data_IF_214687746930
#
_entry.id   IF_214687746930
#
_cell.length_a   1.000
_cell.length_b   1.000
_cell.length_c   1.000
_cell.angle_alpha   90.00
_cell.angle_beta   90.00
_cell.angle_gamma   90.00
#
_symmetry.space_group_name_H-M   'P 1'
#
loop_
_entity.id
_entity.type
_entity.pdbx_description
1 polymer ?
#
# COMPACT_ATOMS: atom_id res chain seq x y z
N UNK A 1 -15.09 -38.83 -15.10
CA UNK A 1 -14.07 -39.06 -14.37
C UNK A 1 -12.98 -38.01 -15.72
N UNK A 2 -13.13 -38.40 -16.80
CA UNK A 2 -12.44 -37.49 -17.96
C UNK A 2 -11.76 -36.30 -17.74
N UNK A 3 -13.37 -35.42 -18.02
CA UNK A 3 -13.58 -33.99 -17.59
C UNK A 3 -12.62 -33.39 -16.66
N UNK A 4 -12.59 -33.71 -15.29
CA UNK A 4 -11.59 -33.69 -13.89
C UNK A 4 -10.15 -33.30 -14.39
N UNK A 5 -9.86 -34.70 -15.11
CA UNK A 5 -8.23 -34.40 -15.29
C UNK A 5 -7.88 -33.61 -16.42
N UNK A 6 -8.58 -33.39 -17.49
CA UNK A 6 -8.44 -32.43 -18.42
C UNK A 6 -8.42 -31.16 -17.91
N UNK A 7 -9.61 -30.77 -16.96
CA UNK A 7 -9.61 -29.25 -16.44
C UNK A 7 -8.10 -29.27 -15.30
N UNK A 8 -7.96 -30.33 -14.67
CA UNK A 8 -6.42 -30.12 -13.82
C UNK A 8 -5.34 -30.02 -14.50
N UNK A 9 -5.18 -30.77 -15.79
CA UNK A 9 -3.97 -30.46 -16.19
C UNK A 9 -3.84 -29.46 -17.06
N UNK A 10 -4.85 -28.93 -17.68
CA UNK A 10 -5.01 -27.40 -18.10
C UNK A 10 -4.37 -26.59 -17.64
N UNK A 11 -5.09 -26.76 -16.10
CA UNK A 11 -4.93 -25.46 -14.68
C UNK A 11 -3.04 -26.23 -14.94
N UNK A 12 -2.60 -26.89 -14.26
CA UNK A 12 -1.10 -27.27 -14.55
C UNK A 12 -0.62 -26.75 -15.13
N UNK A 13 -1.06 -26.55 -16.96
CA UNK A 13 0.08 -26.10 -17.95
C UNK A 13 -0.04 -24.82 -18.05
N UNK A 14 -1.10 -24.14 -17.68
CA UNK A 14 -0.98 -23.21 -17.18
C UNK A 14 -0.31 -22.28 -16.53
N UNK A 15 -0.05 -22.84 -15.30
CA UNK A 15 1.16 -22.45 -14.21
C UNK A 15 2.51 -22.40 -14.67
N UNK A 16 2.24 -23.50 -15.22
CA UNK A 16 4.07 -24.07 -15.32
C UNK A 16 4.33 -22.65 -16.61
N UNK A 17 2.86 -22.61 -17.48
CA UNK A 17 3.44 -21.60 -18.90
C UNK A 17 3.37 -20.36 -18.43
N UNK A 18 2.64 -19.79 -16.83
CA UNK A 18 2.77 -18.55 -16.69
C UNK A 18 4.39 -18.32 -16.35
N UNK A 19 4.80 -19.34 -15.42
CA UNK A 19 6.39 -19.48 -15.06
C UNK A 19 7.77 -19.32 -15.45
N UNK A 20 7.19 -20.12 -16.80
CA UNK A 20 8.22 -19.80 -17.98
C UNK A 20 8.03 -18.86 -18.87
N UNK A 21 6.74 -18.11 -18.95
CA UNK A 21 6.91 -16.70 -19.39
C UNK A 21 7.46 -15.61 -18.51
N UNK A 22 6.61 -15.23 -17.54
CA UNK A 22 7.51 -14.61 -16.23
C UNK A 22 8.87 -14.91 -16.27
N UNK A 23 9.58 -16.01 -16.39
CA UNK A 23 10.94 -16.35 -16.34
C UNK A 23 11.85 -15.57 -17.79
N UNK A 24 11.14 -15.16 -18.74
CA UNK A 24 12.02 -14.78 -19.86
C UNK A 24 11.98 -13.45 -20.07
N UNK A 25 10.91 -12.31 -18.95
CA UNK A 25 11.44 -11.17 -18.81
C UNK A 25 11.90 -10.58 -18.00
N UNK A 26 13.01 -9.66 -18.45
CA UNK A 26 13.63 -8.93 -17.43
C UNK A 26 12.41 -8.97 -15.90
N UNK A 27 12.60 -9.03 -15.19
CA UNK A 27 12.02 -8.44 -13.95
C UNK A 27 12.07 -7.06 -13.55
N UNK A 28 10.72 -6.18 -14.02
CA UNK A 28 10.63 -4.73 -14.37
C UNK A 28 10.41 -3.78 -13.06
N UNK A 29 12.31 -3.16 -12.91
CA UNK A 29 12.57 -2.63 -12.03
C UNK A 29 11.62 -1.36 -12.06
N UNK A 30 10.97 -0.86 -13.21
CA UNK A 30 10.48 0.56 -13.35
C UNK A 30 9.09 -0.07 -12.77
N UNK A 31 8.33 -0.90 -13.06
CA UNK A 31 7.44 -1.82 -12.30
C UNK A 31 6.93 -1.41 -10.95
N UNK A 32 8.21 -2.01 -10.42
CA UNK A 32 8.35 -2.31 -8.62
C UNK A 32 8.46 -0.89 -8.43
N UNK A 33 9.77 0.01 -8.77
CA UNK A 33 9.95 1.44 -8.48
C UNK A 33 8.51 2.54 -8.78
N UNK A 34 8.35 2.20 -9.22
CA UNK A 34 6.53 2.71 -9.49
C UNK A 34 5.95 2.49 -8.39
N UNK A 35 5.53 0.95 -8.53
CA UNK A 35 4.53 0.30 -7.31
C UNK A 35 4.58 0.79 -5.92
N UNK A 36 6.30 0.83 -6.00
CA UNK A 36 6.77 1.60 -4.42
C UNK A 36 6.30 2.51 -3.89
N UNK A 37 6.87 3.80 -5.03
CA UNK A 37 6.63 5.06 -4.36
C UNK A 37 4.72 5.56 -4.66
N UNK A 38 4.19 4.24 -5.45
CA UNK A 38 2.43 5.00 -5.37
C UNK A 38 1.54 4.05 -3.73
N UNK A 39 2.23 3.47 -3.16
CA UNK A 39 2.30 3.18 -2.00
C UNK A 39 2.51 4.00 -1.34
N UNK A 40 3.97 4.24 -1.07
CA UNK A 40 4.21 5.54 -0.02
C UNK A 40 3.51 6.81 -0.30
N UNK A 41 3.38 7.47 -1.49
CA UNK A 41 2.69 8.39 -1.91
C UNK A 41 1.07 8.49 -1.22
N UNK A 42 0.00 6.88 -1.87
CA UNK A 42 -1.01 6.75 -1.05
C UNK A 42 -1.12 7.05 -0.04
N UNK A 43 -0.13 6.36 1.12
CA UNK A 43 -0.19 6.25 2.64
C UNK A 43 0.13 7.59 3.21
N UNK A 44 1.27 8.49 2.66
CA UNK A 44 1.45 9.98 2.88
C UNK A 44 -0.02 10.35 2.72
N UNK A 45 0.10 10.89 1.58
CA UNK A 45 -1.89 11.13 1.45
C UNK A 45 -2.75 11.37 2.47
N UNK A 46 -3.00 9.86 2.59
CA UNK A 46 -4.12 9.05 3.70
C UNK A 46 -3.67 9.69 5.07
N UNK A 47 -2.51 9.85 5.77
CA UNK A 47 -1.95 10.04 6.68
C UNK A 47 -2.14 11.79 6.57
N UNK A 48 -1.92 12.84 6.11
CA UNK A 48 -1.58 14.00 5.61
C UNK A 48 -3.53 14.30 6.05
N UNK A 49 -4.32 13.43 5.04
CA UNK A 49 -5.91 13.68 4.95
C UNK A 49 -6.70 13.70 5.78
N UNK A 50 -6.04 12.14 6.56
CA UNK A 50 -6.54 11.99 7.73
C UNK A 50 -6.14 13.11 9.05
N UNK A 51 -4.99 13.81 9.12
CA UNK A 51 -4.93 14.72 9.95
C UNK A 51 -6.00 16.05 9.57
N UNK A 52 -5.93 16.41 8.80
CA UNK A 52 -6.58 17.77 8.30
C UNK A 52 -7.85 17.21 8.57
N UNK A 53 -8.56 15.81 8.24
CA UNK A 53 -10.40 15.88 8.66
C UNK A 53 -10.08 15.63 10.83
N UNK A 54 -9.36 14.69 10.72
CA UNK A 54 -9.24 14.79 12.41
C UNK A 54 -9.63 16.27 13.12
N UNK A 55 -8.48 17.11 12.90
CA UNK A 55 -8.56 18.64 13.04
C UNK A 55 -9.53 19.24 13.29
N UNK A 56 -10.53 18.98 11.82
CA UNK A 56 -11.60 19.60 11.40
C UNK A 56 -12.38 19.38 12.11
N UNK A 57 -12.54 17.90 12.79
CA UNK A 57 -13.58 17.40 13.70
C UNK A 57 -13.50 17.62 15.32
N UNK A 58 -12.07 17.98 15.08
CA UNK A 58 -11.87 18.91 16.94
C UNK A 58 -12.10 19.92 16.83
N UNK A 59 -12.06 20.87 15.50
CA UNK A 59 -12.45 22.24 15.61
C UNK A 59 -14.19 22.71 16.05
N UNK A 60 -14.94 21.02 15.42
CA UNK A 60 -16.55 21.48 15.22
C UNK A 60 -16.41 21.69 13.56
N UNK A 61 -15.72 21.69 12.75
CA UNK A 61 -15.73 22.41 11.22
C UNK A 61 -15.76 20.94 10.37
N UNK A 62 -16.19 20.38 10.68
CA UNK A 62 -16.31 18.74 10.14
C UNK A 62 -17.31 17.55 10.97
N UNK A 63 -18.10 16.76 10.48
CA UNK A 63 -18.81 15.91 10.94
C UNK A 63 -17.97 14.33 11.52
N UNK A 64 -18.41 13.49 12.19
CA UNK A 64 -17.61 12.28 12.23
C UNK A 64 -18.14 11.85 11.38
N UNK A 65 -19.49 11.50 10.91
CA UNK A 65 -19.48 10.53 9.15
C UNK A 65 -19.11 11.38 8.02
N UNK A 66 -18.55 12.32 7.91
CA UNK A 66 -17.70 12.71 6.86
C UNK A 66 -16.44 12.24 7.21
N UNK A 67 -15.54 12.61 8.08
CA UNK A 67 -14.50 11.91 8.68
C UNK A 67 -13.88 10.57 8.43
N UNK A 68 -15.09 9.72 9.39
CA UNK A 68 -15.21 7.87 9.19
C UNK A 68 -15.31 7.83 7.24
N UNK A 69 -15.72 8.19 6.61
CA UNK A 69 -15.53 8.24 4.98
C UNK A 69 -14.21 8.50 4.27
N UNK A 70 -13.27 9.64 5.00
CA UNK A 70 -12.40 10.32 4.46
C UNK A 70 -11.16 8.69 5.12
N UNK A 71 -11.55 8.47 5.86
CA UNK A 71 -10.38 7.81 6.56
C UNK A 71 -10.13 6.12 6.25
N UNK A 72 -11.88 5.55 6.10
CA UNK A 72 -12.01 4.11 5.68
C UNK A 72 -11.52 4.63 3.77
N UNK A 73 -11.57 5.68 2.79
CA UNK A 73 -11.49 5.72 1.60
C UNK A 73 -9.54 5.41 1.60
N UNK A 74 -9.48 6.50 2.31
CA UNK A 74 -7.54 6.37 2.87
C UNK A 74 -6.95 5.36 2.57
N UNK A 75 -7.97 4.91 4.09
CA UNK A 75 -6.67 3.36 4.47
C UNK A 75 -7.10 1.87 2.97
N UNK A 76 -8.37 2.38 2.70
CA UNK A 76 -8.60 1.39 1.38
C UNK A 76 -7.41 1.26 0.51
N UNK A 77 -7.16 2.86 0.14
CA UNK A 77 -6.36 3.12 -1.21
C UNK A 77 -5.14 2.05 -0.86
N UNK A 78 -4.33 2.71 0.76
CA UNK A 78 -3.18 2.86 0.92
C UNK A 78 -3.46 0.92 1.31
N UNK A 79 -4.27 0.33 1.43
CA UNK A 79 -4.20 -1.11 1.55
C UNK A 79 -3.91 -1.70 -0.02
N UNK A 80 -4.75 -1.19 -0.94
CA UNK A 80 -4.91 -1.88 -1.87
C UNK A 80 -3.44 -1.83 -2.47
N UNK A 81 -2.89 -0.39 -2.25
CA UNK A 81 -1.46 -0.59 -2.91
C UNK A 81 0.12 -1.04 -2.16
N UNK A 82 -0.32 -0.78 -0.82
CA UNK A 82 0.39 -2.05 -0.34
C UNK A 82 0.55 -2.93 -0.66
N UNK A 83 -0.52 -3.79 -0.48
CA UNK A 83 -0.91 -5.17 -1.16
C UNK A 83 -0.25 -5.28 -2.48
N UNK A 84 -0.06 -4.55 -3.73
CA UNK A 84 0.33 -4.52 -4.77
C UNK A 84 1.61 -4.54 -4.98
N UNK A 85 2.12 -3.89 -4.32
CA UNK A 85 4.10 -3.62 -4.04
C UNK A 85 4.19 -5.12 -3.28
N UNK A 86 3.49 -6.06 -2.32
CA UNK A 86 3.38 -7.14 -1.50
C UNK A 86 4.06 -7.81 -3.11
N UNK A 87 2.64 -8.07 -3.86
CA UNK A 87 2.52 -9.17 -4.97
C UNK A 87 3.69 -9.16 -5.90
N UNK A 88 4.14 -8.05 -6.32
CA UNK A 88 6.16 -8.17 -7.00
C UNK A 88 7.01 -8.20 -5.88
N UNK A 89 7.56 -9.59 -6.72
CA UNK A 89 9.19 -9.65 -6.21
C UNK A 89 9.65 -8.39 -6.34
N UNK A 90 10.96 -8.49 -5.63
CA UNK A 90 11.66 -7.39 -6.03
C UNK A 90 12.70 -7.99 -7.04
N UNK A 91 13.71 -7.10 -8.13
CA UNK A 91 14.34 -7.35 -9.32
C UNK A 91 15.61 -7.31 -8.74
N UNK A 92 16.53 -6.72 -7.93
CA UNK A 92 17.35 -6.51 -7.11
C UNK A 92 17.95 -6.85 -5.99
N UNK A 93 18.66 -6.24 -5.41
CA UNK A 93 18.79 -6.55 -3.88
C UNK A 93 18.56 -4.17 -3.51
N UNK A 94 18.52 -3.89 -4.26
CA UNK A 94 18.38 -2.57 -3.95
C UNK A 94 17.18 -2.06 -4.08
N UNK A 95 15.84 -2.48 -4.88
CA UNK A 95 14.51 -3.05 -4.64
C UNK A 95 14.46 -3.67 -3.56
N UNK A 96 15.24 -4.59 -2.57
CA UNK A 96 14.73 -5.00 -2.01
C UNK A 96 14.97 -4.55 -0.66
N UNK A 97 16.02 -3.85 -0.26
CA UNK A 97 15.91 -2.94 0.54
C UNK A 97 14.97 -1.91 0.35
N UNK A 98 14.67 -1.04 -0.34
CA UNK A 98 13.35 0.33 -0.58
C UNK A 98 12.21 -1.03 0.21
N UNK A 99 11.98 -2.39 -0.34
CA UNK A 99 10.98 -2.78 -0.22
C UNK A 99 10.94 -3.01 1.81
N UNK A 100 12.46 -3.18 2.33
CA UNK A 100 12.29 -3.66 3.24
C UNK A 100 12.31 -2.58 4.34
N UNK A 101 12.65 -1.25 3.88
CA UNK A 101 12.43 -0.07 4.30
C UNK A 101 11.09 0.20 4.19
N UNK A 102 10.30 0.11 3.24
CA UNK A 102 9.06 0.57 3.11
C UNK A 102 7.91 -0.37 3.89
N UNK A 103 7.68 -1.51 3.96
CA UNK A 103 6.99 -2.37 4.40
C UNK A 103 6.66 -1.88 5.93
N UNK A 104 7.79 -1.77 6.80
CA UNK A 104 7.23 -1.13 8.42
C UNK A 104 6.46 0.30 8.10
N UNK A 105 6.74 1.00 7.18
CA UNK A 105 5.80 2.03 7.63
C UNK A 105 4.87 1.88 7.07
N UNK A 106 4.70 1.41 6.15
CA UNK A 106 3.40 1.19 5.77
C UNK A 106 2.37 0.47 6.28
N UNK A 107 2.43 -0.42 6.96
CA UNK A 107 2.15 -1.39 8.21
C UNK A 107 2.07 -0.63 9.12
N UNK A 108 2.58 0.27 9.90
CA UNK A 108 2.45 1.22 10.91
C UNK A 108 0.96 2.35 10.40
N UNK A 109 1.47 3.03 8.83
CA UNK A 109 0.60 3.96 8.33
C UNK A 109 -0.92 3.27 9.10
N UNK A 110 -1.15 1.78 8.31
CA UNK A 110 -2.56 1.43 8.17
C UNK A 110 -2.52 1.12 9.53
N UNK A 111 -2.36 1.03 10.40
CA UNK A 111 -2.75 0.85 12.11
C UNK A 111 -2.38 1.87 12.45
N UNK A 112 -1.76 3.34 12.11
CA UNK A 112 -2.69 4.80 12.34
C UNK A 112 -3.87 5.04 12.03
N UNK A 113 -3.92 4.60 10.43
CA UNK A 113 -5.04 5.01 10.23
C UNK A 113 -6.58 4.37 11.19
N UNK A 114 -6.42 2.89 11.25
CA UNK A 114 -7.39 2.04 11.99
C UNK A 114 -7.49 2.75 13.38
N UNK A 115 -6.52 3.03 13.87
CA UNK A 115 -6.44 3.90 15.18
C UNK A 115 -6.85 4.85 15.27
N UNK A 116 -7.17 5.87 14.35
CA UNK A 116 -7.23 7.38 13.99
C UNK A 116 -8.93 6.96 13.71
N UNK A 117 -9.53 5.90 12.82
CA UNK A 117 -10.89 5.82 12.25
C UNK A 117 -11.69 5.15 13.95
N UNK A 118 -11.11 5.16 14.36
CA UNK A 118 -11.96 4.34 15.78
C UNK A 118 -11.47 5.70 17.11
N UNK A 119 -10.61 6.40 16.81
CA UNK A 119 -10.19 7.53 17.64
C UNK A 119 -10.25 8.80 16.84
N UNK A 120 -11.28 9.33 16.05
CA UNK A 120 -11.03 10.62 14.98
C UNK A 120 -10.13 11.96 15.53
N UNK A 121 -9.84 12.03 16.67
CA UNK A 121 -9.52 13.17 17.37
C UNK A 121 -7.98 13.13 17.39
N UNK A 122 -7.21 11.95 17.90
CA UNK A 122 -6.19 11.84 18.24
C UNK A 122 -5.04 11.08 16.80
N UNK A 123 -4.88 12.80 16.42
CA UNK A 123 -4.51 12.81 15.14
C UNK A 123 -3.21 12.95 15.16
N UNK A 124 -2.57 13.44 16.33
CA UNK A 124 -1.25 14.29 16.62
C UNK A 124 -0.12 13.33 16.33
N UNK A 125 -0.24 12.13 16.13
CA UNK A 125 0.92 10.84 15.71
C UNK A 125 1.27 10.75 14.41
N UNK A 126 0.36 11.49 13.34
CA UNK A 126 0.07 10.84 12.09
C UNK A 126 0.95 11.58 11.07
N UNK A 127 1.53 13.42 11.48
CA UNK A 127 2.11 13.44 10.76
C UNK A 127 3.92 13.34 10.36
N UNK A 128 3.90 12.63 11.94
CA UNK A 128 5.62 12.27 12.23
C UNK A 128 5.97 11.01 10.92
N UNK A 129 5.00 10.43 11.07
CA UNK A 129 4.83 8.85 10.07
C UNK A 129 5.01 9.39 8.85
N UNK A 130 4.16 10.28 8.20
CA UNK A 130 4.09 10.83 6.96
C UNK A 130 5.24 11.82 6.86
N UNK A 131 5.85 12.45 7.38
CA UNK A 131 7.30 13.04 7.02
C UNK A 131 8.58 12.00 6.81
N UNK A 132 8.41 10.76 7.83
CA UNK A 132 8.73 9.60 7.21
C UNK A 132 8.82 8.98 5.93
N UNK A 133 7.24 8.88 5.88
CA UNK A 133 7.15 8.31 4.00
C UNK A 133 7.53 9.10 2.76
N UNK A 134 7.57 10.94 3.35
CA UNK A 134 8.26 11.65 2.56
C UNK A 134 9.76 11.72 2.13
N UNK A 135 10.31 11.31 3.05
CA UNK A 135 12.16 11.35 3.26
C UNK A 135 12.21 10.07 2.44
N UNK A 136 11.51 9.08 2.28
CA UNK A 136 11.67 8.18 1.35
C UNK A 136 11.01 8.36 0.57
N UNK A 137 10.25 9.13 -0.21
CA UNK A 137 9.66 9.45 -0.99
C UNK A 137 10.57 10.37 -1.79
N UNK A 138 11.44 11.37 -1.84
CA UNK A 138 12.56 12.10 -1.98
C UNK A 138 13.68 11.32 -2.70
N UNK A 139 13.91 9.91 -1.70
CA UNK A 139 15.49 9.63 -1.85
C UNK A 139 14.75 8.40 -3.25
N UNK A 140 13.70 8.21 -3.44
CA UNK A 140 13.29 7.31 -4.71
C UNK A 140 13.30 7.77 -5.36
N UNK A 141 12.17 9.25 -5.57
CA UNK A 141 11.68 9.65 -6.82
C UNK A 141 12.91 9.71 -7.63
#
# INVERSE_FOLDING_TARGET
>A
MRRSVLIAAGLVLAVLGYGAYASTRPPDRHEFRTTAVQAAQSAHDALRTAYLAGVALRDGRATEPYVTVVLDDGTRRTTKTAAKLAELPPPDDDMRALRDELAPLLTEALQRLGDTAAHPVDVDALPPLADRLSDVLDRYA
#
